data_IF_446118987306
#
_entry.id   IF_446118987306
#
_cell.length_a   1.000
_cell.length_b   1.000
_cell.length_c   1.000
_cell.angle_alpha   90.00
_cell.angle_beta   90.00
_cell.angle_gamma   90.00
#
_symmetry.space_group_name_H-M   'P 1'
#
loop_
_entity.id
_entity.type
_entity.pdbx_description
1 polymer ?
#
# COMPACT_ATOMS: atom_id res chain seq x y z
N UNK A 1 -17.63 2.78 -9.57
CA UNK A 1 -17.57 1.78 -7.85
C UNK A 1 -16.85 1.28 -8.35
N UNK A 2 -15.41 0.93 -8.81
CA UNK A 2 -14.59 0.09 -8.80
C UNK A 2 -13.54 0.78 -7.62
N UNK A 3 -13.77 -0.25 -6.66
CA UNK A 3 -12.90 0.78 -5.22
C UNK A 3 -11.40 0.67 -5.57
N UNK A 4 -10.42 1.48 -4.71
CA UNK A 4 -9.15 1.90 -5.12
C UNK A 4 -8.60 1.02 -5.00
N UNK A 5 -9.08 -0.51 -3.81
CA UNK A 5 -8.55 -1.45 -3.93
C UNK A 5 -8.23 -2.14 -5.29
N UNK A 6 -8.96 -2.05 -6.04
CA UNK A 6 -9.09 -2.67 -6.97
C UNK A 6 -7.95 -2.12 -8.30
N UNK A 7 -8.00 -0.83 -8.23
CA UNK A 7 -6.52 -0.51 -8.85
C UNK A 7 -5.29 -0.51 -8.37
N UNK A 8 -5.40 -0.38 -6.94
CA UNK A 8 -3.84 -0.93 -6.21
C UNK A 8 -3.34 -2.31 -6.33
N UNK A 9 -4.29 -3.11 -5.89
CA UNK A 9 -4.31 -4.69 -7.04
C UNK A 9 -4.03 -5.10 -8.67
N UNK A 10 -4.49 -3.77 -8.92
CA UNK A 10 -4.17 -4.03 -10.68
C UNK A 10 -2.37 -3.43 -10.70
N UNK A 11 -1.95 -2.25 -10.22
CA UNK A 11 -0.99 -1.73 -10.26
C UNK A 11 0.25 -2.86 -9.60
N UNK A 12 -0.39 -3.61 -8.47
CA UNK A 12 0.83 -4.34 -8.01
C UNK A 12 1.26 -5.33 -8.84
N UNK A 13 0.07 -5.93 -9.84
CA UNK A 13 -0.13 -7.32 -10.68
C UNK A 13 1.07 -6.56 -12.10
N UNK A 14 0.96 -5.33 -12.26
CA UNK A 14 1.86 -5.10 -13.57
C UNK A 14 3.24 -4.63 -12.82
N UNK A 15 3.69 -4.00 -11.66
CA UNK A 15 4.43 -4.49 -11.21
C UNK A 15 5.47 -5.36 -10.55
N UNK A 16 4.67 -6.58 -10.20
CA UNK A 16 6.11 -7.64 -10.27
C UNK A 16 5.44 -8.73 -11.64
N UNK A 17 4.58 -7.98 -12.29
CA UNK A 17 5.04 -9.00 -13.98
C UNK A 17 6.61 -8.42 -14.54
N UNK A 18 6.77 -7.46 -13.97
CA UNK A 18 7.98 -6.62 -14.54
C UNK A 18 7.42 -5.51 -15.29
N UNK A 19 6.13 -4.68 -15.56
CA UNK A 19 5.96 -4.23 -16.41
C UNK A 19 5.33 -2.74 -15.68
N UNK A 20 6.68 -2.44 -15.27
CA UNK A 20 6.73 -1.03 -14.39
C UNK A 20 6.52 0.28 -14.97
N UNK A 21 6.56 0.33 -16.34
CA UNK A 21 5.66 1.45 -16.58
C UNK A 21 4.02 1.51 -16.52
N UNK A 22 3.42 0.59 -16.60
CA UNK A 22 2.36 0.79 -16.14
C UNK A 22 1.75 0.60 -14.97
N UNK A 23 2.80 0.25 -13.74
CA UNK A 23 2.58 0.39 -12.57
C UNK A 23 2.48 1.65 -12.18
N UNK A 24 3.69 2.63 -12.72
CA UNK A 24 3.66 3.84 -12.23
C UNK A 24 3.06 5.12 -13.24
N UNK A 25 1.93 4.60 -14.45
CA UNK A 25 0.95 4.64 -15.11
C UNK A 25 -0.21 5.06 -13.74
N UNK A 26 -0.31 3.49 -13.14
CA UNK A 26 -1.62 3.36 -12.27
C UNK A 26 -1.39 4.60 -10.94
N UNK A 27 0.24 4.48 -10.62
CA UNK A 27 0.69 5.92 -9.59
C UNK A 27 -0.03 7.27 -9.84
N UNK A 28 0.33 7.26 -11.10
CA UNK A 28 -0.42 8.28 -11.73
C UNK A 28 -1.92 9.23 -11.91
N UNK A 29 -2.70 7.80 -12.46
CA UNK A 29 -3.96 7.69 -12.38
C UNK A 29 -4.48 7.96 -10.92
N UNK A 30 -4.06 6.97 -9.69
CA UNK A 30 -4.33 7.43 -8.75
C UNK A 30 -3.91 8.68 -7.93
N UNK A 31 -3.01 9.22 -7.81
CA UNK A 31 -2.48 10.46 -7.76
C UNK A 31 -2.98 11.69 -8.75
N UNK A 32 -3.78 11.74 -9.66
CA UNK A 32 -4.76 12.89 -10.32
C UNK A 32 -6.25 12.48 -9.69
N UNK A 33 -6.70 11.03 -9.37
CA UNK A 33 -8.21 11.37 -8.75
C UNK A 33 -7.82 11.54 -7.14
N UNK A 34 -7.03 11.14 -6.56
CA UNK A 34 -6.48 12.08 -4.81
C UNK A 34 -6.69 13.37 -5.44
N UNK A 35 -6.88 13.76 -5.83
CA UNK A 35 -7.05 15.45 -6.00
C UNK A 35 -8.36 16.01 -6.12
N UNK A 36 -9.33 14.72 -6.00
CA UNK A 36 -10.58 15.68 -6.48
C UNK A 36 -12.10 14.29 -6.18
N UNK A 37 -11.17 13.17 -5.05
CA UNK A 37 -11.80 12.26 -4.61
C UNK A 37 -10.90 11.60 -3.31
N UNK A 38 -11.38 11.13 -2.37
CA UNK A 38 -10.51 9.94 -1.36
C UNK A 38 -10.21 8.94 -2.32
N UNK A 39 -8.97 8.37 -2.23
CA UNK A 39 -8.16 7.21 -2.70
C UNK A 39 -7.65 6.75 -1.62
N UNK A 40 -7.64 5.56 -1.35
CA UNK A 40 -6.95 4.82 -0.08
C UNK A 40 -5.38 4.80 -0.60
N UNK A 41 -5.36 5.19 0.63
CA UNK A 41 -3.25 5.11 1.14
C UNK A 41 -3.29 3.30 0.70
N UNK A 42 -3.60 2.83 0.90
CA UNK A 42 -3.51 1.28 1.07
C UNK A 42 -3.16 0.99 -0.55
N UNK A 43 -3.56 1.43 -1.84
CA UNK A 43 -3.91 1.40 -3.01
C UNK A 43 -2.40 1.61 -3.63
N UNK A 44 -1.92 3.12 -3.22
CA UNK A 44 -0.77 3.08 -3.17
C UNK A 44 0.70 2.18 -2.73
N UNK A 45 0.29 2.32 -1.53
CA UNK A 45 1.59 1.04 -1.02
C UNK A 45 1.15 -0.33 -1.76
N UNK A 46 0.55 -0.79 -1.89
CA UNK A 46 0.49 -1.79 -3.15
C UNK A 46 1.36 -1.70 -4.26
N UNK A 47 1.36 -0.66 -4.64
CA UNK A 47 2.06 -0.20 -6.16
C UNK A 47 3.85 -0.21 -5.79
N UNK A 48 3.85 0.53 -4.85
CA UNK A 48 5.16 0.73 -4.84
C UNK A 48 5.44 -0.98 -4.14
N UNK A 49 4.89 -1.49 -3.56
CA UNK A 49 5.58 -2.51 -2.44
C UNK A 49 6.09 -3.98 -3.63
N UNK A 50 4.95 -3.91 -4.81
CA UNK A 50 5.42 -4.77 -6.25
C UNK A 50 6.68 -4.07 -7.17
N UNK A 51 6.90 -2.68 -6.83
CA UNK A 51 7.62 -1.84 -7.48
C UNK A 51 9.18 -2.04 -6.90
N UNK A 52 9.42 -2.79 -5.29
CA UNK A 52 10.15 -2.80 -4.74
C UNK A 52 10.91 -1.49 -4.04
N UNK A 53 10.15 -0.34 -4.20
CA UNK A 53 10.26 0.89 -3.89
C UNK A 53 9.59 0.59 -2.27
N UNK A 54 10.64 -0.04 -1.35
CA UNK A 54 10.16 0.05 -0.37
C UNK A 54 9.69 1.08 1.07
N UNK A 55 10.73 2.10 1.13
CA UNK A 55 10.63 3.33 1.36
C UNK A 55 9.38 4.33 1.22
N UNK A 56 9.29 4.11 0.28
CA UNK A 56 7.50 5.13 -0.54
C UNK A 56 6.41 3.59 0.06
N UNK A 57 6.64 3.00 -0.24
CA UNK A 57 5.74 1.93 0.03
C UNK A 57 5.39 1.80 1.66
N UNK A 58 6.71 1.94 2.68
CA UNK A 58 6.65 2.57 4.25
C UNK A 58 5.75 3.52 4.21
N UNK A 59 6.05 4.80 3.67
CA UNK A 59 5.47 5.71 3.81
C UNK A 59 3.81 5.66 3.65
N UNK A 60 3.44 5.41 2.40
CA UNK A 60 1.59 5.04 2.52
C UNK A 60 1.43 3.79 3.29
N UNK A 61 2.41 3.15 4.14
CA UNK A 61 1.60 2.05 5.28
C UNK A 61 1.35 2.77 6.35
N UNK A 62 2.32 4.04 6.53
CA UNK A 62 2.57 4.66 7.60
C UNK A 62 0.53 5.68 7.36
N UNK A 63 0.64 6.22 6.54
CA UNK A 63 0.09 6.90 5.62
C UNK A 63 -1.65 6.58 6.02
N UNK A 64 -2.10 5.05 5.44
CA UNK A 64 -2.68 4.16 5.74
C UNK A 64 -3.27 3.92 7.00
N UNK A 65 -2.36 3.56 7.88
CA UNK A 65 -2.61 4.17 9.48
C UNK A 65 -3.27 4.83 9.85
N UNK A 66 -2.65 6.22 9.59
CA UNK A 66 -3.08 7.50 10.29
C UNK A 66 -4.27 7.49 9.76
N UNK A 67 -4.88 7.58 8.11
CA UNK A 67 -6.37 7.20 7.93
C UNK A 67 -7.22 6.27 8.60
N UNK A 68 -6.80 5.45 9.55
CA UNK A 68 -7.80 3.88 10.03
C UNK A 68 -7.81 3.23 9.16
N UNK A 69 -7.61 3.05 8.00
CA UNK A 69 -7.64 2.41 6.90
C UNK A 69 -7.68 0.79 7.32
N UNK A 70 -8.79 0.12 6.89
CA UNK A 70 -8.76 -1.60 7.23
C UNK A 70 -8.17 -2.67 6.97
N UNK A 71 -7.50 -1.91 6.01
CA UNK A 71 -6.37 -2.38 5.48
C UNK A 71 -5.30 -3.42 6.38
N UNK A 72 -4.92 -2.31 7.53
CA UNK A 72 -3.95 -2.48 8.03
C UNK A 72 -4.07 -3.91 8.78
N UNK A 73 -5.54 -4.35 9.16
CA UNK A 73 -5.59 -5.60 9.71
C UNK A 73 -5.15 -7.12 9.05
N UNK A 74 -4.62 -6.55 7.99
CA UNK A 74 -4.46 -7.56 7.01
C UNK A 74 -2.04 -7.80 6.96
N UNK A 75 -1.85 -6.77 7.75
CA UNK A 75 -0.44 -6.89 7.69
C UNK A 75 0.85 -7.55 7.63
N UNK A 76 -0.10 -8.51 8.97
CA UNK A 76 0.99 -9.86 9.29
C UNK A 76 0.03 -11.02 8.95
N UNK A 77 -0.70 -10.95 7.94
CA UNK A 77 -0.83 -12.55 6.97
C UNK A 77 -0.91 -12.08 5.48
N UNK A 78 -1.02 -10.92 5.00
CA UNK A 78 -1.06 -10.99 3.16
C UNK A 78 0.40 -11.14 2.96
N UNK A 79 0.32 -11.98 1.81
CA UNK A 79 1.80 -12.24 1.39
C UNK A 79 2.08 -10.95 0.42
N UNK A 80 1.54 -10.21 0.20
CA UNK A 80 2.13 -9.02 -0.62
C UNK A 80 3.29 -7.65 0.59
N UNK A 81 3.18 -7.99 1.84
CA UNK A 81 3.97 -7.23 2.57
C UNK A 81 5.39 -7.85 2.59
N UNK A 82 5.67 -9.48 2.51
CA UNK A 82 6.58 -10.45 2.53
C UNK A 82 8.18 -9.26 2.50
N UNK A 83 8.44 -8.28 1.32
CA UNK A 83 9.29 -7.50 0.56
C UNK A 83 10.06 -6.81 1.87
N UNK A 84 9.11 -6.43 2.84
CA UNK A 84 8.95 -5.37 3.81
C UNK A 84 9.00 -6.01 5.08
N UNK A 85 8.72 -7.31 5.22
CA UNK A 85 8.14 -7.69 6.86
C UNK A 85 9.16 -7.61 7.84
N UNK A 86 10.64 -7.52 7.41
CA UNK A 86 11.71 -7.73 8.38
C UNK A 86 11.97 -6.13 8.30
N UNK A 87 11.65 -5.07 7.92
CA UNK A 87 12.02 -3.87 8.00
C UNK A 87 11.60 -3.37 9.34
N UNK A 88 12.37 -2.41 10.20
CA UNK A 88 12.05 -2.46 11.26
C UNK A 88 10.96 -0.79 11.33
N UNK A 89 10.73 -0.02 10.18
CA UNK A 89 9.39 0.61 10.21
C UNK A 89 8.32 -0.58 10.52
N UNK A 90 8.44 -1.20 9.60
CA UNK A 90 7.39 -2.12 9.20
C UNK A 90 6.41 -2.98 10.43
N UNK A 91 8.05 -3.63 11.42
CA UNK A 91 7.72 -4.03 12.54
C UNK A 91 6.77 -3.19 13.46
N UNK A 92 7.40 -1.87 13.38
CA UNK A 92 6.79 -0.61 14.40
C UNK A 92 5.65 -0.67 14.22
N UNK A 93 5.03 -0.31 13.12
CA UNK A 93 4.19 -0.39 12.21
C UNK A 93 2.98 -1.08 13.08
N UNK A 94 3.13 -2.40 12.43
CA UNK A 94 2.39 -3.33 12.95
C UNK A 94 2.07 -3.41 14.50
N UNK A 95 3.09 -3.12 15.18
CA UNK A 95 2.84 -2.76 16.94
C UNK A 95 2.05 -1.73 17.36
N UNK A 96 1.97 -0.63 16.20
CA UNK A 96 0.94 0.67 16.76
C UNK A 96 -0.12 -0.46 16.42
N UNK A 97 -0.85 -1.14 15.19
CA UNK A 97 -1.63 -1.63 14.65
C UNK A 97 -2.20 -2.37 15.63
N UNK A 98 -1.45 -3.60 16.37
CA UNK A 98 -1.95 -4.74 17.13
C UNK A 98 -1.68 -4.84 18.79
N UNK A 99 -1.19 -3.44 19.41
CA UNK A 99 -1.33 -3.13 20.95
C UNK A 99 -1.94 -2.52 21.55
N UNK A 100 -2.78 -1.59 20.32
CA UNK A 100 -3.55 -0.13 20.83
C UNK A 100 -5.22 -1.36 21.34
N UNK A 101 -5.10 -2.44 21.13
CA UNK A 101 -6.41 -3.22 22.03
C UNK A 101 -5.96 -3.54 23.20
N UNK A 102 -6.85 -2.85 24.44
CA UNK A 102 -6.47 -3.43 25.92
C UNK A 102 -7.78 -4.42 25.64
#
# INVERSE_FOLDING_TARGET
MTGAWYQGLLGYAYAISGDRPKAEQMLRELEEMAKRQYVSSTAFAMIYLGLGEKEKALDWLDKSYQDQESACWYLTVDPIYDSVRNEPRFQALVQKVFRETP
#
